data_IF_085383910288
#
_entry.id   IF_085383910288
#
_cell.length_a   1.000
_cell.length_b   1.000
_cell.length_c   1.000
_cell.angle_alpha   90.00
_cell.angle_beta   90.00
_cell.angle_gamma   90.00
#
_symmetry.space_group_name_H-M   'P 1'
#
loop_
_entity.id
_entity.type
_entity.pdbx_description
1 polymer ?
#
# COMPACT_ATOMS: atom_id res chain seq x y z
N UNK A 1 -20.28 14.13 -1.19
CA UNK A 1 -20.64 14.08 -2.01
C UNK A 1 -20.09 12.76 -3.00
N UNK A 2 -20.99 12.17 -3.65
CA UNK A 2 -20.24 10.63 -4.08
C UNK A 2 -20.08 10.89 -5.94
N UNK A 3 -18.90 10.73 -5.90
CA UNK A 3 -18.21 10.78 -7.43
C UNK A 3 -19.20 9.89 -7.97
N UNK A 4 -19.75 9.23 -8.35
CA UNK A 4 -20.56 8.52 -9.14
C UNK A 4 -21.69 8.24 -8.48
N UNK A 5 -22.68 8.82 -8.56
CA UNK A 5 -24.19 8.45 -8.24
C UNK A 5 -25.37 7.70 -9.04
N UNK A 6 -25.20 6.56 -8.93
CA UNK A 6 -26.00 5.34 -9.87
C UNK A 6 -27.34 5.47 -9.29
N UNK A 7 -28.14 6.62 -8.62
CA UNK A 7 -29.54 7.16 -8.29
C UNK A 7 -29.95 5.94 -8.39
N UNK A 8 -31.48 6.12 -7.47
CA UNK A 8 -32.25 4.77 -7.18
C UNK A 8 -32.44 3.93 -8.36
N UNK A 9 -32.82 3.95 -9.56
CA UNK A 9 -32.49 2.94 -10.65
C UNK A 9 -31.89 1.66 -10.58
N UNK A 10 -32.66 0.43 -10.94
CA UNK A 10 -31.85 -0.64 -11.12
C UNK A 10 -30.09 -1.00 -10.98
N UNK A 11 -29.69 -1.56 -10.17
CA UNK A 11 -28.14 -1.57 -10.35
C UNK A 11 -27.48 -1.75 -12.01
N UNK A 12 -27.07 -0.43 -12.50
CA UNK A 12 -26.64 -0.97 -13.94
C UNK A 12 -24.93 -2.53 -14.35
N UNK A 13 -25.13 -2.46 -14.97
CA UNK A 13 -24.01 -3.91 -15.28
C UNK A 13 -22.79 -3.51 -15.11
N UNK A 14 -22.40 -4.53 -14.27
CA UNK A 14 -20.96 -4.21 -14.09
C UNK A 14 -19.81 -3.81 -14.96
N UNK A 15 -19.95 -3.97 -16.57
CA UNK A 15 -19.35 -3.00 -17.48
C UNK A 15 -19.74 -1.70 -17.33
N UNK A 16 -20.92 -1.53 -17.25
CA UNK A 16 -21.02 -0.43 -17.29
C UNK A 16 -20.34 0.76 -16.03
N UNK A 17 -20.62 0.14 -14.74
CA UNK A 17 -20.40 0.84 -13.74
C UNK A 17 -18.17 0.91 -13.95
N UNK A 18 -17.54 -0.35 -14.88
CA UNK A 18 -16.38 -0.53 -14.55
C UNK A 18 -15.72 0.94 -15.36
N UNK A 19 -16.63 1.14 -16.66
CA UNK A 19 -16.46 2.41 -17.53
C UNK A 19 -16.40 3.15 -17.16
N UNK A 20 -17.41 3.75 -16.25
CA UNK A 20 -17.56 5.23 -15.48
C UNK A 20 -16.66 4.87 -14.65
N UNK A 21 -16.28 4.31 -14.00
CA UNK A 21 -15.14 4.09 -12.65
C UNK A 21 -13.77 4.70 -13.32
N UNK A 22 -13.39 3.59 -14.64
CA UNK A 22 -12.15 3.66 -15.34
C UNK A 22 -11.71 5.67 -15.84
N UNK A 23 -12.80 5.85 -16.14
CA UNK A 23 -13.19 7.25 -16.42
C UNK A 23 -12.59 8.29 -15.89
N UNK A 24 -12.71 8.15 -14.32
CA UNK A 24 -12.34 8.40 -13.30
C UNK A 24 -10.98 8.89 -12.75
N UNK A 25 -10.16 9.97 -12.92
CA UNK A 25 -8.57 10.11 -12.58
C UNK A 25 -8.30 9.72 -11.33
N UNK A 26 -9.40 9.93 -10.67
CA UNK A 26 -9.09 10.02 -9.09
C UNK A 26 -8.91 7.92 -8.78
N UNK A 27 -10.34 7.20 -9.52
CA UNK A 27 -10.15 6.05 -9.98
C UNK A 27 -9.07 5.59 -10.52
N UNK A 28 -8.42 5.57 -11.86
CA UNK A 28 -7.26 5.29 -12.28
C UNK A 28 -6.17 5.51 -11.37
N UNK A 29 -5.70 6.62 -10.34
CA UNK A 29 -4.73 6.65 -9.45
C UNK A 29 -4.82 5.88 -8.21
N UNK A 30 -5.91 5.25 -7.81
CA UNK A 30 -6.36 4.14 -6.73
C UNK A 30 -6.18 2.64 -7.63
N UNK A 31 -6.01 2.84 -8.63
CA UNK A 31 -5.95 1.11 -8.88
C UNK A 31 -4.11 1.35 -9.15
N UNK A 32 -3.57 2.49 -9.42
CA UNK A 32 -2.10 2.03 -9.41
C UNK A 32 -1.67 2.24 -8.22
N UNK A 33 -2.26 2.60 -7.27
CA UNK A 33 -1.98 2.75 -5.61
C UNK A 33 -2.16 1.28 -4.82
N UNK A 34 -3.40 0.79 -5.36
CA UNK A 34 -3.88 -0.86 -4.65
C UNK A 34 -2.70 -2.22 -5.46
N UNK A 35 -2.74 -1.59 -6.93
CA UNK A 35 -1.26 -2.69 -7.38
C UNK A 35 -0.32 -2.67 -6.62
N UNK A 36 0.57 -1.35 -6.58
CA UNK A 36 2.12 -1.62 -5.82
C UNK A 36 1.48 -1.53 -4.19
N UNK A 37 0.69 -0.90 -3.69
CA UNK A 37 1.32 -1.43 -2.17
C UNK A 37 0.66 -2.54 -1.93
N UNK A 38 -0.12 -3.44 -2.83
CA UNK A 38 -0.39 -4.93 -2.43
C UNK A 38 0.99 -5.50 -3.23
N UNK A 39 1.55 -5.27 -4.04
CA UNK A 39 2.85 -5.90 -4.45
C UNK A 39 3.97 -5.76 -3.38
N UNK A 40 3.91 -4.51 -2.64
CA UNK A 40 5.27 -4.01 -1.48
C UNK A 40 5.02 -4.81 -0.13
N UNK A 41 3.36 -4.83 -0.20
CA UNK A 41 2.85 -5.91 1.55
C UNK A 41 3.26 -7.60 0.88
N UNK A 42 2.84 -8.09 -0.43
CA UNK A 42 3.05 -9.64 -0.39
C UNK A 42 4.38 -9.66 -0.53
N UNK A 43 5.79 -8.71 -0.57
CA UNK A 43 7.40 -8.72 -0.47
C UNK A 43 7.69 -8.74 0.86
N UNK A 44 6.56 -7.83 1.62
CA UNK A 44 7.12 -8.02 3.33
C UNK A 44 6.55 -9.45 3.78
N UNK A 45 5.53 -9.72 3.96
CA UNK A 45 4.61 -10.92 4.34
C UNK A 45 4.99 -11.97 4.03
N UNK A 46 5.49 -12.43 2.80
CA UNK A 46 6.28 -13.87 1.71
C UNK A 46 7.97 -13.72 2.24
N UNK A 47 8.12 -12.48 1.82
CA UNK A 47 10.23 -12.94 2.00
C UNK A 47 11.09 -12.27 3.08
N UNK A 48 10.06 -11.46 4.09
CA UNK A 48 10.81 -11.17 5.12
C UNK A 48 11.52 -12.45 6.11
N UNK A 49 10.48 -13.20 6.70
CA UNK A 49 11.50 -14.72 7.18
C UNK A 49 12.86 -14.83 5.96
N UNK A 50 12.68 -15.26 4.83
CA UNK A 50 13.59 -15.38 3.83
C UNK A 50 14.98 -14.71 4.16
N UNK A 51 14.46 -13.36 4.04
CA UNK A 51 15.32 -12.19 4.29
C UNK A 51 15.89 -12.21 5.88
N UNK A 52 15.32 -12.42 6.77
CA UNK A 52 16.01 -12.12 7.69
C UNK A 52 16.75 -13.54 8.26
N UNK A 53 16.60 -14.49 7.92
CA UNK A 53 17.76 -15.59 7.65
C UNK A 53 19.00 -15.50 7.01
N UNK A 54 18.56 -15.13 5.66
CA UNK A 54 19.98 -14.57 4.48
C UNK A 54 21.02 -13.46 5.34
N UNK A 55 20.09 -12.61 5.83
CA UNK A 55 21.36 -11.96 6.81
C UNK A 55 21.81 -12.53 7.77
N UNK A 56 21.69 -13.57 8.13
CA UNK A 56 22.64 -14.57 9.48
C UNK A 56 21.60 -14.31 10.24
N UNK A 57 20.04 -14.07 10.37
CA UNK A 57 19.40 -14.92 11.72
C UNK A 57 19.12 -16.23 11.56
N UNK A 58 18.94 -16.76 12.87
CA UNK A 58 18.59 -18.42 13.06
C UNK A 58 17.39 -18.43 12.61
N UNK A 59 16.85 -19.54 11.90
CA UNK A 59 15.62 -19.49 10.99
C UNK A 59 14.26 -19.17 12.00
N UNK A 60 14.19 -19.93 13.01
CA UNK A 60 13.45 -19.75 14.21
C UNK A 60 13.06 -18.41 14.95
N UNK A 61 14.24 -17.71 14.77
CA UNK A 61 14.37 -16.10 14.88
C UNK A 61 13.82 -15.59 14.00
N UNK A 62 14.03 -15.86 12.91
CA UNK A 62 13.89 -14.84 11.41
C UNK A 62 12.11 -15.19 11.60
N UNK A 63 11.72 -16.19 11.46
CA UNK A 63 10.09 -16.37 11.17
C UNK A 63 9.46 -15.54 12.63
N UNK A 64 9.96 -15.64 13.67
CA UNK A 64 8.90 -15.04 14.65
C UNK A 64 9.19 -13.32 14.42
N UNK A 65 10.42 -13.27 14.34
CA UNK A 65 10.89 -11.77 14.10
C UNK A 65 9.74 -10.79 13.14
N UNK A 66 10.08 -11.83 12.00
CA UNK A 66 9.03 -11.68 11.06
C UNK A 66 7.76 -10.56 10.89
N UNK A 67 7.18 -11.39 12.30
CA UNK A 67 6.22 -10.58 12.81
C UNK A 67 6.04 -9.39 13.24
N UNK A 68 6.90 -8.51 13.14
CA UNK A 68 7.18 -7.26 13.64
C UNK A 68 6.34 -6.51 12.63
N UNK A 69 6.49 -7.00 11.64
CA UNK A 69 5.73 -6.01 10.17
C UNK A 69 4.32 -5.98 10.58
N UNK A 70 3.54 -7.23 10.18
CA UNK A 70 1.75 -7.20 10.50
C UNK A 70 1.23 -6.99 11.68
N UNK A 71 2.19 -6.98 12.70
CA UNK A 71 2.08 -6.55 13.96
C UNK A 71 2.30 -5.17 14.20
N UNK A 72 3.10 -4.36 14.01
CA UNK A 72 3.31 -2.73 13.57
C UNK A 72 2.19 -2.07 12.65
N UNK A 73 2.25 -2.97 12.03
CA UNK A 73 1.09 -2.90 10.62
C UNK A 73 -0.49 -2.50 11.20
N UNK A 74 -0.60 -3.70 12.59
CA UNK A 74 -2.17 -3.31 12.64
C UNK A 74 -2.14 -1.96 13.40
N UNK A 75 -1.08 -1.39 14.03
CA UNK A 75 -1.13 -0.04 14.69
C UNK A 75 -1.40 0.89 13.35
N UNK A 76 -0.82 0.82 12.59
CA UNK A 76 -0.61 1.93 11.47
C UNK A 76 -2.11 2.03 10.88
N UNK A 77 -3.16 0.87 10.49
CA UNK A 77 -4.12 0.58 10.49
C UNK A 77 -5.15 1.72 11.15
N UNK A 78 -4.89 1.18 12.10
CA UNK A 78 -5.72 1.84 13.69
C UNK A 78 -5.86 3.57 13.36
N UNK A 79 -4.17 3.67 13.69
CA UNK A 79 -4.08 5.05 13.36
C UNK A 79 -4.54 6.03 11.98
N UNK A 80 -4.56 5.52 11.12
CA UNK A 80 -4.80 6.10 9.94
C UNK A 80 -6.52 6.38 10.11
N UNK A 81 -7.21 5.38 10.59
CA UNK A 81 -8.61 5.14 10.77
C UNK A 81 -9.01 6.46 11.22
N UNK A 82 -8.38 6.59 12.83
CA UNK A 82 -8.68 7.44 13.56
C UNK A 82 -8.27 9.11 13.22
N UNK A 83 -7.31 8.98 12.52
CA UNK A 83 -6.31 10.05 11.97
C UNK A 83 -7.63 10.68 11.06
N UNK A 84 -7.73 9.93 9.93
CA UNK A 84 -8.63 10.36 8.58
C UNK A 84 -10.36 10.88 9.15
N UNK A 85 -10.86 10.41 10.51
CA UNK A 85 -12.00 10.10 10.68
C UNK A 85 -12.11 11.94 11.47
N UNK A 86 -10.80 12.14 12.01
CA UNK A 86 -10.72 13.75 13.15
C UNK A 86 -10.47 14.92 11.85
N UNK A 87 -9.59 14.47 11.16
CA UNK A 87 -8.88 15.19 10.62
C UNK A 87 -9.05 15.38 9.42
N UNK A 88 -9.73 14.49 8.05
CA UNK A 88 -10.05 14.49 6.77
C UNK A 88 -10.80 15.52 6.75
N UNK A 89 -10.02 16.88 6.37
CA UNK A 89 -10.83 17.88 5.74
C UNK A 89 -11.45 17.72 4.57
N UNK A 90 -13.05 17.64 4.11
CA UNK A 90 -13.34 17.66 2.86
C UNK A 90 -13.07 16.48 2.08
N UNK A 91 -13.07 15.02 3.28
CA UNK A 91 -12.95 13.54 2.89
C UNK A 91 -11.71 13.41 2.30
N UNK A 92 -10.03 14.44 2.31
CA UNK A 92 -9.19 13.99 1.28
C UNK A 92 -8.49 12.98 2.68
N UNK A 93 -8.91 11.52 2.32
CA UNK A 93 -8.09 10.59 3.22
C UNK A 93 -6.67 10.71 2.50
N UNK A 94 -6.39 10.89 1.35
CA UNK A 94 -5.30 10.47 0.53
C UNK A 94 -4.29 11.07 0.90
N UNK A 95 -4.68 12.28 1.77
CA UNK A 95 -3.39 13.32 1.98
C UNK A 95 -2.66 12.59 3.33
N UNK A 96 -3.49 12.30 3.88
CA UNK A 96 -2.12 11.10 5.27
C UNK A 96 -1.44 10.10 4.33
N UNK A 97 -2.57 9.14 3.70
CA UNK A 97 -1.77 8.07 2.63
C UNK A 97 -0.34 8.19 2.13
N UNK A 98 -0.41 9.29 1.23
CA UNK A 98 0.67 9.94 0.50
C UNK A 98 2.10 10.40 1.83
N UNK A 99 1.74 10.82 2.69
CA UNK A 99 2.31 11.29 4.08
C UNK A 99 3.12 10.13 4.55
N UNK A 100 2.20 9.42 4.94
CA UNK A 100 2.59 7.67 5.21
C UNK A 100 3.96 7.32 4.36
N UNK A 101 3.50 6.83 3.24
CA UNK A 101 4.07 6.37 2.18
C UNK A 101 5.36 6.86 1.73
N UNK A 102 5.37 8.78 1.96
CA UNK A 102 6.97 9.19 1.97
C UNK A 102 7.78 8.77 3.05
N UNK A 103 7.38 8.81 4.28
CA UNK A 103 8.44 7.88 5.41
C UNK A 103 8.15 6.49 5.33
N UNK A 104 7.55 5.52 4.24
CA UNK A 104 7.69 4.10 4.05
C UNK A 104 9.08 3.91 3.24
N UNK A 105 9.39 4.99 1.63
CA UNK A 105 10.28 5.38 1.35
C UNK A 105 11.77 5.26 1.91
N UNK A 106 11.82 6.13 2.65
CA UNK A 106 12.70 6.35 3.93
C UNK A 106 13.29 5.17 4.64
N UNK A 107 12.03 4.59 5.07
CA UNK A 107 12.39 3.01 6.08
C UNK A 107 12.98 2.23 4.87
N UNK A 108 12.32 1.88 3.68
CA UNK A 108 12.90 1.09 2.60
C UNK A 108 14.74 1.29 2.06
N UNK A 109 14.70 2.60 1.86
CA UNK A 109 16.30 2.84 1.49
C UNK A 109 16.90 2.53 2.73
N UNK A 110 16.97 3.61 4.11
CA UNK A 110 17.50 3.04 4.97
C UNK A 110 17.74 1.30 5.13
N UNK A 111 16.77 0.30 4.91
CA UNK A 111 16.79 -1.05 5.61
C UNK A 111 18.03 -1.94 3.76
N UNK A 112 17.37 -0.80 2.56
CA UNK A 112 18.51 -1.50 1.40
C UNK A 112 20.17 -0.94 2.07
N UNK A 113 20.29 0.14 2.66
CA UNK A 113 21.23 0.78 2.95
C UNK A 113 22.07 -0.44 4.17
N UNK A 114 21.36 -0.50 5.12
CA UNK A 114 21.60 -1.76 6.20
C UNK A 114 22.13 -3.27 5.73
N UNK A 115 20.90 -3.83 4.67
CA UNK A 115 21.65 -4.55 4.40
C UNK A 115 22.79 -4.88 3.40
N UNK A 116 23.37 -3.69 2.93
CA UNK A 116 24.52 -4.10 2.01
C UNK A 116 25.44 -3.82 3.14
N UNK A 117 25.61 -4.06 4.37
CA UNK A 117 26.72 -3.94 5.23
C UNK A 117 27.01 -5.00 5.64
N UNK A 118 28.37 -5.46 5.28
CA UNK A 118 29.04 -6.87 6.31
C UNK A 118 28.44 -7.61 7.51
N UNK A 119 28.64 -6.40 7.95
CA UNK A 119 28.07 -6.35 9.30
C UNK A 119 26.42 -5.85 10.02
N UNK A 120 25.79 -6.60 9.39
CA UNK A 120 24.19 -5.76 9.33
C UNK A 120 23.68 -5.58 11.14
N UNK A 121 23.29 -4.61 10.92
CA UNK A 121 22.57 -4.27 12.46
C UNK A 121 21.13 -4.75 12.74
N UNK A 122 20.64 -6.07 13.50
CA UNK A 122 19.79 -6.60 13.63
C UNK A 122 18.47 -5.82 14.11
N UNK A 123 19.15 -5.31 14.84
CA UNK A 123 17.84 -4.32 15.75
C UNK A 123 16.98 -3.01 15.11
N UNK A 124 18.31 -2.41 14.11
CA UNK A 124 18.14 -1.58 13.13
C UNK A 124 17.06 -2.20 12.36
N UNK A 125 17.41 -3.00 11.62
CA UNK A 125 16.59 -3.53 10.38
C UNK A 125 15.21 -3.72 10.98
N UNK A 126 14.99 -4.67 12.44
CA UNK A 126 13.88 -5.04 12.51
C UNK A 126 13.01 -3.41 12.77
N UNK A 127 13.84 -2.43 13.40
CA UNK A 127 12.46 -1.77 13.86
C UNK A 127 12.42 -0.43 12.31
N UNK A 128 12.91 -0.22 11.28
CA UNK A 128 13.05 -0.01 10.01
C UNK A 128 11.31 -1.37 9.22
N UNK A 129 12.07 -2.61 9.78
CA UNK A 129 10.60 -3.13 9.04
C UNK A 129 9.37 -3.31 10.06
N UNK A 130 9.72 -2.75 10.94
CA UNK A 130 8.11 -2.47 12.00
C UNK A 130 7.55 -1.37 11.44
N UNK A 131 8.35 -0.38 11.78
CA UNK A 131 7.85 1.03 10.96
C UNK A 131 7.22 0.63 9.23
N UNK A 132 7.92 0.33 8.62
CA UNK A 132 7.47 -0.14 7.13
C UNK A 132 6.12 -0.69 7.05
N UNK A 133 5.63 -1.77 8.60
CA UNK A 133 4.69 -2.41 8.34
C UNK A 133 3.36 -1.20 8.86
N UNK A 134 3.98 -0.19 9.85
CA UNK A 134 3.52 1.14 10.16
C UNK A 134 2.91 1.62 8.97
N UNK A 135 3.83 2.30 7.90
CA UNK A 135 3.74 3.36 7.25
C UNK A 135 2.96 2.57 6.09
N UNK A 136 2.88 1.22 5.38
CA UNK A 136 2.64 0.58 4.46
C UNK A 136 0.83 -0.11 4.55
N UNK A 137 0.85 -0.24 5.88
CA UNK A 137 -0.62 -1.20 6.21
C UNK A 137 -1.49 -0.08 6.48
N UNK A 138 -1.74 0.64 7.27
CA UNK A 138 -2.42 2.40 7.42
C UNK A 138 -2.63 2.39 6.00
N UNK A 139 -1.97 3.19 5.02
CA UNK A 139 -2.06 3.42 3.90
C UNK A 139 -3.31 2.86 2.91
N UNK A 140 -2.54 0.91 3.02
CA UNK A 140 -3.05 0.28 2.44
C UNK A 140 -4.47 -0.57 2.63
N UNK A 141 -5.36 0.08 4.10
CA UNK A 141 -5.73 -0.49 4.36
C UNK A 141 -7.47 0.71 3.94
N UNK A 142 -6.87 1.70 3.60
CA UNK A 142 -8.10 2.74 2.80
C UNK A 142 -8.48 2.85 1.80
N UNK A 143 -7.59 1.88 0.49
CA UNK A 143 -7.92 1.96 -0.84
C UNK A 143 -9.06 0.55 -1.15
N UNK A 144 -9.42 -0.29 -0.51
CA UNK A 144 -10.36 -1.07 -0.41
C UNK A 144 -11.72 -0.89 0.42
N UNK A 145 -11.79 0.10 1.23
CA UNK A 145 -12.55 0.56 2.29
C UNK A 145 -12.67 1.98 2.42
N UNK A 146 -12.59 2.51 2.48
CA UNK A 146 -13.22 3.78 2.71
C UNK A 146 -13.47 4.75 1.67
N UNK A 147 -11.95 4.30 0.71
CA UNK A 147 -11.92 5.77 -0.80
C UNK A 147 -13.11 4.61 -1.78
N UNK A 148 -12.81 3.39 -1.54
CA UNK A 148 -14.19 2.82 -2.46
C UNK A 148 -15.42 3.17 -1.95
N UNK A 149 -15.99 3.82 -1.19
CA UNK A 149 -17.10 4.45 -0.32
C UNK A 149 -17.42 5.69 -1.11
N UNK A 150 -16.23 6.41 -0.68
CA UNK A 150 -16.00 8.17 -1.45
C UNK A 150 -16.11 7.90 -2.52
N UNK A 151 -15.67 7.27 -3.38
CA UNK A 151 -15.44 7.35 -5.11
C UNK A 151 -17.34 6.60 -5.59
N UNK A 152 -17.58 5.45 -5.91
CA UNK A 152 -18.16 5.08 -6.13
C UNK A 152 -19.93 5.08 -5.43
N UNK A 153 -19.99 5.52 -3.83
CA UNK A 153 -21.22 5.19 -3.28
C UNK A 153 -21.24 3.98 -2.59
N UNK A 154 -22.42 3.87 -2.19
CA UNK A 154 -22.89 2.82 -0.89
C UNK A 154 -23.04 1.42 -2.23
N UNK A 155 -24.14 1.57 -3.79
CA UNK A 155 -23.94 0.45 -4.74
C UNK A 155 -23.40 0.65 -5.55
N UNK A 156 -22.55 1.47 -5.73
CA UNK A 156 -21.79 1.04 -6.52
C UNK A 156 -19.46 0.27 -5.81
N UNK A 157 -20.04 0.64 -4.09
CA UNK A 157 -18.36 0.20 -3.74
C UNK A 157 -17.95 -1.09 -4.11
N UNK A 158 -18.95 -2.12 -3.77
CA UNK A 158 -18.70 -3.82 -3.94
C UNK A 158 -18.28 -3.69 -5.53
N UNK A 159 -18.33 -3.15 -6.41
CA UNK A 159 -17.76 -3.95 -7.84
C UNK A 159 -16.31 -2.69 -7.65
N UNK A 160 -16.82 -1.77 -7.27
CA UNK A 160 -15.54 -0.86 -7.13
C UNK A 160 -14.38 -1.83 -6.24
N UNK A 161 -14.26 -1.99 -5.14
CA UNK A 161 -13.56 -2.86 -4.42
C UNK A 161 -13.25 -4.13 -5.04
N UNK A 162 -14.25 -4.63 -5.09
CA UNK A 162 -13.69 -5.87 -6.50
C UNK A 162 -12.20 -5.79 -7.66
N UNK A 163 -12.69 -4.75 -8.13
CA UNK A 163 -11.97 -4.35 -9.21
C UNK A 163 -10.56 -3.69 -8.77
N UNK A 164 -10.54 -2.88 -7.75
CA UNK A 164 -9.39 -2.53 -6.95
C UNK A 164 -8.40 -3.98 -6.35
N UNK A 165 -9.16 -4.76 -5.40
CA UNK A 165 -8.33 -5.84 -4.75
C UNK A 165 -7.67 -6.94 -6.20
N UNK A 166 -8.86 -6.73 -7.17
CA UNK A 166 -8.03 -8.19 -8.25
C UNK A 166 -7.18 -7.20 -9.12
N UNK A 167 -7.16 -5.96 -9.31
CA UNK A 167 -5.53 -5.44 -9.33
C UNK A 167 -4.50 -5.60 -8.35
N UNK A 168 -5.08 -5.34 -7.12
CA UNK A 168 -4.01 -5.34 -5.99
C UNK A 168 -3.67 -6.70 -6.31
N UNK A 169 -4.21 -7.99 -6.47
CA UNK A 169 -4.07 -9.49 -6.12
C UNK A 169 -3.04 -9.72 -7.07
N UNK A 170 -2.97 -9.54 -8.60
CA UNK A 170 -2.21 -9.06 -9.72
C UNK A 170 -0.64 -8.65 -9.50
N UNK A 171 -0.61 -7.44 -8.62
CA UNK A 171 0.83 -7.02 -8.11
C UNK A 171 1.28 -7.98 -7.30
N UNK A 172 0.13 -8.47 -6.05
CA UNK A 172 0.95 -9.55 -5.13
C UNK A 172 1.63 -10.72 -5.66
N UNK A 173 0.76 -11.36 -6.69
CA UNK A 173 1.10 -12.45 -7.68
C UNK A 173 2.59 -12.25 -8.43
N UNK A 174 2.78 -11.42 -8.80
CA UNK A 174 3.87 -10.72 -9.14
C UNK A 174 5.14 -10.65 -8.26
N UNK A 175 4.48 -10.48 -6.65
CA UNK A 175 5.72 -10.09 -5.97
C UNK A 175 6.24 -11.29 -5.36
N UNK A 176 4.92 -12.46 -5.28
CA UNK A 176 5.58 -13.74 -4.75
C UNK A 176 6.70 -14.27 -5.50
N UNK A 177 7.35 -14.05 -7.39
CA UNK A 177 7.52 -14.50 -8.18
C UNK A 177 8.87 -13.67 -7.96
N UNK A 178 8.38 -12.97 -8.36
CA UNK A 178 9.71 -11.35 -8.26
C UNK A 178 11.01 -11.30 -7.37
N UNK A 179 10.19 -11.09 -6.34
CA UNK A 179 11.46 -10.57 -4.93
C UNK A 179 12.76 -12.01 -4.67
N UNK A 180 11.69 -12.98 -4.87
CA UNK A 180 12.63 -14.41 -4.69
C UNK A 180 13.58 -14.22 -5.85
N UNK A 181 13.21 -14.24 -7.11
CA UNK A 181 14.27 -14.15 -7.72
C UNK A 181 15.44 -13.12 -7.90
N UNK A 182 15.30 -12.16 -7.59
CA UNK A 182 15.88 -11.39 -7.54
C UNK A 182 16.91 -10.63 -6.41
N UNK A 183 15.88 -11.36 -5.31
CA UNK A 183 16.84 -11.63 -4.00
C UNK A 183 18.52 -12.74 -4.44
N UNK A 184 17.94 -13.67 -4.88
CA UNK A 184 19.14 -15.17 -5.40
C UNK A 184 20.15 -14.12 -6.34
N UNK A 185 19.75 -13.33 -7.30
CA UNK A 185 20.44 -12.35 -8.39
C UNK A 185 21.54 -11.17 -8.13
N UNK A 186 20.56 -10.93 -7.14
CA UNK A 186 21.06 -9.41 -7.09
C UNK A 186 20.78 -8.86 -5.61
N UNK A 187 20.88 -9.68 -4.71
CA UNK A 187 20.39 -9.84 -3.27
C UNK A 187 19.58 -8.31 -2.55
N UNK A 188 19.39 -8.72 -1.42
CA UNK A 188 18.13 -8.10 -0.98
C UNK A 188 18.45 -6.59 -0.52
N UNK A 189 19.59 -5.92 -0.54
CA UNK A 189 19.64 -4.57 -0.62
C UNK A 189 19.01 -3.92 -1.98
N UNK A 190 19.36 -4.72 -3.06
CA UNK A 190 19.15 -4.12 -4.45
C UNK A 190 17.28 -4.75 -4.64
N UNK A 191 16.88 -5.50 -3.84
CA UNK A 191 15.29 -5.75 -3.89
C UNK A 191 14.80 -4.41 -2.97
N UNK A 192 15.36 -4.26 -1.88
CA UNK A 192 14.63 -3.05 -1.12
C UNK A 192 14.61 -1.81 -1.92
N UNK A 193 15.36 -1.51 -2.48
CA UNK A 193 16.02 -0.41 -3.58
C UNK A 193 14.86 -0.31 -4.51
N UNK A 194 14.49 -1.33 -5.36
CA UNK A 194 13.47 -1.14 -6.30
C UNK A 194 12.11 -0.83 -5.41
N UNK A 195 11.83 -2.15 -4.30
CA UNK A 195 10.57 -1.34 -3.81
C UNK A 195 10.48 -0.13 -3.34
N UNK A 196 11.54 0.22 -2.92
CA UNK A 196 11.47 2.19 -2.83
C UNK A 196 11.09 3.11 -3.84
N UNK A 197 11.52 2.19 -5.22
CA UNK A 197 10.89 3.07 -6.24
C UNK A 197 9.57 2.87 -6.69
N UNK A 198 8.67 1.96 -6.06
CA UNK A 198 7.66 1.28 -6.33
C UNK A 198 6.93 2.24 -5.28
N UNK A 199 7.35 2.19 -3.90
CA UNK A 199 6.90 3.11 -3.00
C UNK A 199 6.90 4.64 -2.98
N UNK A 200 7.68 5.14 -3.82
CA UNK A 200 7.69 5.97 -4.80
C UNK A 200 6.55 6.62 -5.39
N UNK A 201 6.43 5.86 -6.38
CA UNK A 201 5.29 5.63 -7.35
C UNK A 201 3.69 5.46 -6.82
N UNK A 202 3.87 4.51 -5.80
CA UNK A 202 2.78 4.81 -4.96
C UNK A 202 2.45 5.98 -3.88
N UNK A 203 3.14 7.00 -3.32
CA UNK A 203 3.14 8.00 -3.19
C UNK A 203 2.84 9.32 -3.71
N UNK A 204 3.18 9.23 -4.99
CA UNK A 204 2.88 9.87 -6.49
C UNK A 204 1.12 9.52 -7.07
N UNK A 205 0.97 8.60 -6.77
CA UNK A 205 -0.47 8.11 -7.02
C UNK A 205 -1.23 8.79 -5.86
N UNK A 206 -1.06 8.52 -4.69
CA UNK A 206 -1.60 8.94 -3.81
C UNK A 206 -1.65 10.58 -3.26
N UNK A 207 -0.65 11.34 -3.66
CA UNK A 207 -0.82 12.73 -3.72
C UNK A 207 -1.29 13.05 -5.05
N UNK A 208 -1.72 12.50 -5.84
CA UNK A 208 -2.33 13.34 -7.21
C UNK A 208 -3.92 12.71 -7.21
N UNK A 209 -4.39 11.53 -5.97
CA UNK A 209 -5.69 11.34 -5.63
C UNK A 209 -6.20 12.72 -4.77
N UNK A 210 -5.13 12.76 -3.75
CA UNK A 210 -5.40 14.47 -2.63
C UNK A 210 -5.99 15.33 -3.18
N UNK A 211 -5.11 15.49 -4.33
CA UNK A 211 -5.03 17.12 -4.94
C UNK A 211 -6.49 16.62 -6.08
N UNK A 212 -6.77 15.14 -6.91
CA UNK A 212 -7.92 15.36 -7.08
C UNK A 212 -9.17 15.70 -6.44
N UNK A 213 -9.33 15.20 -5.25
CA UNK A 213 -10.64 15.85 -3.95
C UNK A 213 -10.17 17.19 -3.43
N UNK A 214 -9.12 17.59 -3.57
CA UNK A 214 -9.16 19.28 -3.07
C UNK A 214 -9.53 19.84 -4.34
N UNK A 215 -10.04 19.67 -5.54
CA UNK A 215 -10.36 20.33 -6.56
C UNK A 215 -11.58 20.14 -6.33
N UNK A 216 -12.33 18.74 -6.75
CA UNK A 216 -13.80 18.66 -6.60
C UNK A 216 -14.04 19.55 -5.26
N UNK A 217 -13.66 19.80 -3.78
CA UNK A 217 -13.93 20.32 -3.05
C UNK A 217 -14.37 21.55 -2.76
N UNK A 218 -13.71 22.25 -3.98
CA UNK A 218 -13.25 23.36 -4.33
C UNK A 218 -14.53 23.93 -5.48
N UNK A 219 -15.19 22.62 -6.21
CA UNK A 219 -16.07 23.38 -7.30
C UNK A 219 -17.28 22.85 -6.77
#
# INVERSE_FOLDING_TARGET
>A
EQLADYGDEEQPAGSTILKTLIALPIYRQLLVFSFLTTLLRSVFLFWTPKFLFDIGLGASSAILRSAIFPLLGVLGTVFIGWYTDHHAKNGDRARMMWMMLSVLVLCMVAISLLSASETPNFNLILFFLGASGFFLLGPYSMSSGCLTLDIAGAKGAGSCTGIIDGMGYIGGAIAAFAAGAMSDYLGWSQVFLVLSVFALISTASAWFMSRGFQKIAKA
#
